data_IF_401152764409
#
_entry.id   IF_401152764409
#
_cell.length_a   1.000
_cell.length_b   1.000
_cell.length_c   1.000
_cell.angle_alpha   90.00
_cell.angle_beta   90.00
_cell.angle_gamma   90.00
#
_symmetry.space_group_name_H-M   'P 1'
#
loop_
_entity.id
_entity.type
_entity.pdbx_description
1 polymer ?
#
# COMPACT_ATOMS: atom_id res chain seq x y z
N UNK A 1 17.85 1.23 -59.22
CA UNK A 1 18.96 1.92 -58.91
C UNK A 1 18.62 3.59 -59.05
N UNK A 2 18.45 4.25 -59.92
CA UNK A 2 18.27 5.18 -60.61
C UNK A 2 17.10 6.30 -59.51
N UNK A 3 15.86 5.60 -59.69
CA UNK A 3 14.29 6.09 -59.95
C UNK A 3 14.34 5.86 -57.84
N UNK A 4 14.49 4.48 -57.38
CA UNK A 4 14.56 4.97 -55.92
C UNK A 4 15.41 6.22 -54.97
N UNK A 5 17.18 6.28 -55.62
CA UNK A 5 17.74 8.06 -54.96
C UNK A 5 17.21 9.35 -55.59
N UNK A 6 16.35 8.86 -56.59
CA UNK A 6 15.46 10.02 -57.18
C UNK A 6 14.11 10.37 -56.37
N UNK A 7 13.51 9.04 -56.03
CA UNK A 7 12.52 9.40 -55.46
C UNK A 7 12.74 9.52 -53.84
N UNK A 8 13.88 9.14 -53.15
CA UNK A 8 14.73 9.76 -52.02
C UNK A 8 14.66 11.20 -51.78
N UNK A 9 15.33 11.72 -53.15
CA UNK A 9 15.72 13.17 -53.22
C UNK A 9 14.74 14.34 -53.33
N UNK A 10 13.52 14.09 -54.16
CA UNK A 10 12.60 14.69 -54.03
C UNK A 10 11.42 14.45 -52.94
N UNK A 11 11.62 13.59 -51.65
CA UNK A 11 10.46 12.84 -50.80
C UNK A 11 11.50 14.00 -49.92
N UNK A 12 12.60 14.16 -49.51
CA UNK A 12 13.03 14.27 -48.46
C UNK A 12 13.91 15.54 -48.87
N UNK A 13 14.31 15.99 -49.53
CA UNK A 13 15.01 17.15 -50.20
C UNK A 13 16.42 17.02 -50.54
N UNK A 14 17.01 18.08 -50.71
CA UNK A 14 18.50 17.85 -51.02
C UNK A 14 19.25 18.57 -49.69
N UNK A 15 19.13 17.57 -48.41
CA UNK A 15 20.06 18.29 -46.97
C UNK A 15 21.17 17.46 -47.21
N UNK A 16 22.36 18.01 -47.51
CA UNK A 16 23.23 17.35 -47.52
C UNK A 16 24.10 17.06 -45.96
N UNK A 17 22.88 17.89 -44.57
CA UNK A 17 23.43 18.14 -43.42
C UNK A 17 22.95 17.26 -42.41
N UNK A 18 21.45 16.79 -42.65
CA UNK A 18 20.56 16.49 -41.56
C UNK A 18 20.51 14.65 -41.91
N UNK A 19 20.65 14.17 -40.91
CA UNK A 19 20.31 12.74 -40.93
C UNK A 19 18.59 12.21 -41.17
N UNK A 20 18.56 11.72 -41.75
CA UNK A 20 16.97 11.62 -43.16
C UNK A 20 16.76 10.08 -42.48
N UNK A 21 14.94 10.81 -41.78
CA UNK A 21 14.44 9.66 -41.40
C UNK A 21 13.58 8.85 -42.49
N UNK A 22 13.88 8.01 -43.66
CA UNK A 22 12.99 7.88 -44.54
C UNK A 22 12.23 6.35 -44.17
N UNK A 23 11.09 6.41 -44.92
CA UNK A 23 9.97 5.86 -44.67
C UNK A 23 9.94 5.09 -46.41
N UNK A 24 10.32 3.95 -46.14
CA UNK A 24 10.76 2.99 -46.95
C UNK A 24 9.32 2.77 -48.05
N UNK A 25 7.76 2.53 -46.81
CA UNK A 25 6.95 2.10 -47.94
C UNK A 25 6.27 3.31 -48.65
N UNK A 26 6.64 4.78 -48.50
CA UNK A 26 6.46 6.09 -48.97
C UNK A 26 7.27 5.72 -50.71
N UNK A 27 8.68 5.46 -50.16
CA UNK A 27 9.85 5.45 -51.10
C UNK A 27 9.50 4.16 -52.67
N UNK A 28 8.77 3.56 -52.18
CA UNK A 28 8.45 2.08 -52.62
C UNK A 28 7.43 2.62 -53.65
N UNK A 29 6.51 2.70 -53.60
CA UNK A 29 5.15 3.68 -53.95
C UNK A 29 6.01 4.65 -54.66
N UNK A 30 6.39 5.87 -54.38
CA UNK A 30 6.84 6.37 -55.55
C UNK A 30 7.73 6.13 -56.59
N UNK A 31 8.65 5.49 -56.28
CA UNK A 31 9.70 4.63 -57.40
C UNK A 31 9.17 3.60 -58.01
N UNK A 32 7.75 2.90 -57.69
CA UNK A 32 7.09 1.77 -58.37
C UNK A 32 7.72 0.51 -58.06
N UNK A 33 8.13 0.36 -56.59
CA UNK A 33 9.34 -0.87 -56.64
C UNK A 33 8.50 -1.17 -55.14
N UNK A 34 9.30 -2.13 -54.87
CA UNK A 34 8.86 -2.97 -53.17
C UNK A 34 9.88 -2.38 -52.16
N UNK A 35 9.23 -2.67 -51.02
CA UNK A 35 9.91 -2.12 -49.85
C UNK A 35 11.27 -2.53 -49.55
N UNK A 36 11.64 -3.64 -50.35
CA UNK A 36 13.19 -5.04 -49.88
C UNK A 36 13.55 -4.30 -51.06
N UNK A 37 13.47 -3.93 -52.41
CA UNK A 37 14.39 -3.37 -53.69
C UNK A 37 14.85 -1.93 -52.73
N UNK A 38 14.12 -1.12 -51.92
CA UNK A 38 14.56 0.27 -51.12
C UNK A 38 15.64 -0.28 -50.31
N UNK A 39 15.30 -0.71 -49.40
CA UNK A 39 16.33 -1.53 -48.66
C UNK A 39 17.75 -2.11 -49.14
N UNK A 40 17.44 -2.94 -49.74
CA UNK A 40 18.82 -3.40 -50.84
C UNK A 40 19.35 -2.58 -51.30
N UNK A 41 18.75 -1.15 -51.64
CA UNK A 41 19.69 0.13 -52.71
C UNK A 41 20.30 0.44 -51.61
N UNK A 42 19.50 0.95 -50.33
CA UNK A 42 19.94 1.77 -49.34
C UNK A 42 21.40 0.51 -48.75
N UNK A 43 21.26 -0.37 -48.79
CA UNK A 43 22.47 -1.53 -47.77
C UNK A 43 23.56 -1.16 -49.03
N UNK A 44 23.47 -1.32 -50.52
CA UNK A 44 24.04 -1.05 -51.35
C UNK A 44 25.34 0.25 -51.49
N UNK A 45 23.92 1.06 -51.17
CA UNK A 45 25.06 2.58 -51.29
C UNK A 45 26.19 2.75 -49.71
N UNK A 46 25.34 1.73 -48.97
CA UNK A 46 26.54 1.69 -47.32
C UNK A 46 27.47 0.89 -47.53
N UNK A 47 27.28 -0.07 -48.58
CA UNK A 47 28.53 -0.86 -48.66
C UNK A 47 29.34 -0.46 -49.71
N UNK A 48 28.89 0.96 -50.57
CA UNK A 48 29.82 1.49 -51.40
C UNK A 48 30.58 2.75 -50.51
N UNK A 49 30.43 3.16 -49.44
CA UNK A 49 30.65 4.30 -48.18
C UNK A 49 30.15 5.76 -48.67
N UNK A 50 28.54 5.68 -49.62
CA UNK A 50 28.16 6.60 -50.63
C UNK A 50 27.12 7.51 -49.31
N UNK A 51 26.87 6.59 -48.08
CA UNK A 51 26.06 7.06 -46.87
C UNK A 51 26.01 6.81 -45.38
N UNK A 52 25.99 7.52 -44.80
CA UNK A 52 25.80 6.25 -43.24
C UNK A 52 24.36 5.77 -43.50
N UNK A 53 23.82 4.52 -42.92
CA UNK A 53 22.48 4.27 -42.62
C UNK A 53 22.70 3.68 -41.34
N UNK A 54 21.48 3.60 -40.64
CA UNK A 54 21.14 2.80 -39.73
C UNK A 54 19.44 2.37 -40.19
N UNK A 55 19.77 1.24 -40.64
CA UNK A 55 18.63 0.32 -40.47
C UNK A 55 18.15 -0.88 -39.86
N UNK A 56 16.97 0.00 -39.14
CA UNK A 56 16.23 -0.59 -38.19
C UNK A 56 15.00 -2.33 -38.94
N UNK A 57 15.10 -3.28 -38.58
CA UNK A 57 14.22 -4.25 -38.83
C UNK A 57 13.73 -4.27 -37.55
N UNK A 58 12.35 -3.41 -37.63
CA UNK A 58 11.56 -3.52 -36.70
C UNK A 58 10.13 -4.60 -36.80
N UNK A 59 10.78 -5.68 -36.78
CA UNK A 59 9.00 -6.44 -36.64
C UNK A 59 7.58 -5.99 -36.59
N UNK A 60 7.54 -5.12 -35.34
CA UNK A 60 6.71 -4.37 -34.70
C UNK A 60 6.66 -3.09 -34.23
N UNK A 61 5.94 -1.69 -35.24
CA UNK A 61 6.08 -0.89 -35.19
C UNK A 61 4.30 -0.18 -34.52
N UNK A 62 4.07 -0.14 -33.76
CA UNK A 62 2.67 0.68 -33.10
C UNK A 62 2.59 2.21 -33.73
N UNK A 63 1.78 2.31 -35.36
CA UNK A 63 1.73 3.41 -35.28
C UNK A 63 0.28 4.02 -35.12
N UNK A 64 -0.15 5.53 -34.89
CA UNK A 64 -1.44 5.38 -34.55
C UNK A 64 -1.60 6.36 -35.24
N UNK A 65 -2.89 5.79 -35.28
CA UNK A 65 -3.47 6.39 -36.80
C UNK A 65 -4.30 8.17 -36.96
N UNK A 66 -4.63 8.20 -35.48
CA UNK A 66 -5.25 9.46 -34.81
C UNK A 66 -4.45 10.11 -33.60
N UNK A 67 -4.44 11.43 -33.80
CA UNK A 67 -4.09 12.20 -32.38
C UNK A 67 -5.14 11.14 -30.89
N UNK A 68 -4.04 10.99 -29.99
CA UNK A 68 -5.17 10.38 -28.83
C UNK A 68 -5.60 11.37 -28.18
N UNK A 69 -7.09 11.30 -28.08
CA UNK A 69 -8.17 12.28 -27.66
C UNK A 69 -8.36 11.48 -26.39
N UNK A 70 -7.64 11.83 -25.79
CA UNK A 70 -7.84 11.49 -24.20
C UNK A 70 -9.40 11.86 -23.05
N UNK A 71 -9.38 13.06 -23.83
CA UNK A 71 -11.03 14.01 -22.96
C UNK A 71 -11.87 13.38 -23.34
N UNK A 72 -12.35 12.53 -24.70
CA UNK A 72 -13.45 12.10 -25.17
C UNK A 72 -13.82 10.92 -24.55
N UNK A 73 -12.22 9.84 -24.56
CA UNK A 73 -12.05 8.64 -24.36
C UNK A 73 -12.51 8.73 -22.79
N UNK A 74 -11.58 8.93 -22.27
CA UNK A 74 -11.46 8.98 -20.75
C UNK A 74 -12.69 9.70 -19.60
N UNK A 75 -13.34 10.86 -20.51
CA UNK A 75 -14.59 11.90 -19.50
C UNK A 75 -15.46 10.77 -19.17
N UNK A 76 -15.81 9.34 -20.35
CA UNK A 76 -17.24 7.89 -19.74
C UNK A 76 -16.84 7.54 -18.55
N UNK A 77 -15.68 7.41 -18.59
CA UNK A 77 -15.44 6.68 -17.00
C UNK A 77 -14.87 7.52 -15.92
N UNK A 78 -14.07 8.75 -16.25
CA UNK A 78 -13.61 9.94 -15.29
C UNK A 78 -14.44 9.98 -13.93
N UNK A 79 -15.83 9.83 -13.98
CA UNK A 79 -16.53 10.09 -12.76
C UNK A 79 -16.61 8.81 -12.32
N UNK A 80 -16.19 7.71 -12.48
CA UNK A 80 -16.74 6.29 -11.75
C UNK A 80 -15.17 6.33 -11.43
N UNK A 81 -14.12 6.46 -11.93
CA UNK A 81 -12.62 6.50 -11.26
C UNK A 81 -12.28 7.91 -10.34
N UNK A 82 -13.48 8.75 -10.33
CA UNK A 82 -12.85 9.77 -9.36
C UNK A 82 -13.51 9.47 -8.15
N UNK A 83 -14.35 8.77 -7.85
CA UNK A 83 -15.56 7.94 -7.02
C UNK A 83 -14.74 6.79 -6.54
N UNK A 84 -14.11 6.21 -6.81
CA UNK A 84 -13.40 5.08 -6.99
C UNK A 84 -12.50 5.78 -6.06
N UNK A 85 -11.69 6.28 -6.71
CA UNK A 85 -10.38 7.23 -5.73
C UNK A 85 -10.62 8.04 -4.60
N UNK A 86 -11.79 8.48 -4.64
CA UNK A 86 -12.53 9.11 -3.19
C UNK A 86 -12.86 7.74 -2.25
N UNK A 87 -13.74 7.04 -2.31
CA UNK A 87 -13.82 5.85 -1.63
C UNK A 87 -12.33 4.99 -1.02
N UNK A 88 -11.27 4.99 -1.95
CA UNK A 88 -10.22 4.01 -1.74
C UNK A 88 -9.38 5.49 -0.51
N UNK A 89 -9.43 6.53 -0.82
CA UNK A 89 -9.40 7.32 0.06
C UNK A 89 -9.71 7.47 1.36
N UNK A 90 -11.13 7.29 1.12
CA UNK A 90 -11.91 7.71 3.13
C UNK A 90 -11.64 6.16 3.64
N UNK A 91 -11.46 4.95 2.57
CA UNK A 91 -10.88 4.16 3.57
C UNK A 91 -9.43 3.90 3.75
N UNK A 92 -8.22 4.17 3.52
CA UNK A 92 -7.23 3.95 3.79
C UNK A 92 -7.56 5.44 5.04
N UNK A 93 -8.00 6.27 5.27
CA UNK A 93 -8.62 7.13 6.22
C UNK A 93 -8.78 6.68 7.31
N UNK A 94 -9.58 5.47 6.98
CA UNK A 94 -10.53 4.89 8.17
C UNK A 94 -9.38 3.80 9.16
N UNK A 95 -8.38 3.19 7.89
CA UNK A 95 -7.04 2.44 8.48
C UNK A 95 -6.29 3.04 9.27
N UNK A 96 -5.76 4.22 8.61
CA UNK A 96 -4.90 4.61 9.76
C UNK A 96 -5.79 5.12 10.87
N UNK A 97 -6.93 5.89 11.01
CA UNK A 97 -7.87 6.04 12.27
C UNK A 97 -7.53 4.95 13.42
N UNK A 98 -7.95 3.69 12.79
CA UNK A 98 -8.07 3.24 13.81
C UNK A 98 -6.59 2.45 14.15
N UNK A 99 -5.00 2.44 13.64
CA UNK A 99 -4.16 2.29 14.07
C UNK A 99 -3.56 3.56 15.02
N UNK A 100 -3.75 4.65 14.72
CA UNK A 100 -2.97 5.73 15.00
C UNK A 100 -3.80 5.92 16.79
N UNK A 101 -5.28 5.45 16.64
CA UNK A 101 -6.48 6.08 17.97
C UNK A 101 -5.82 4.90 18.93
N UNK A 102 -5.45 5.29 20.15
CA UNK A 102 -5.26 4.51 21.13
C UNK A 102 -5.69 4.49 22.33
N UNK A 103 -7.29 5.59 22.67
CA UNK A 103 -8.11 5.30 23.52
C UNK A 103 -9.55 5.00 23.36
N UNK A 104 -9.79 4.99 22.03
CA UNK A 104 -11.27 3.67 21.89
C UNK A 104 -10.85 2.51 21.52
N UNK A 105 -11.85 1.69 21.86
CA UNK A 105 -11.44 -0.11 22.36
C UNK A 105 -11.76 0.00 20.87
N UNK A 106 -10.75 -0.95 19.88
CA UNK A 106 -10.33 -1.42 18.90
C UNK A 106 -11.96 -1.84 18.35
N UNK A 107 -12.31 -2.92 18.41
CA UNK A 107 -12.94 -3.71 18.41
C UNK A 107 -14.69 -2.38 17.98
N UNK A 108 -14.98 -2.06 18.49
CA UNK A 108 -15.99 -0.88 18.62
C UNK A 108 -15.53 0.19 17.51
N UNK A 109 -14.30 0.03 17.12
CA UNK A 109 -13.78 0.73 15.95
C UNK A 109 -13.86 -0.25 14.53
N UNK A 110 -13.63 -1.03 14.75
CA UNK A 110 -13.77 -1.88 13.29
C UNK A 110 -15.53 -2.46 13.36
N UNK A 111 -16.34 -2.84 14.31
CA UNK A 111 -17.68 -3.17 14.00
C UNK A 111 -18.33 -1.52 13.39
N UNK A 112 -17.91 -0.10 13.97
CA UNK A 112 -18.03 0.87 13.48
C UNK A 112 -17.93 1.13 11.50
N UNK A 113 -16.76 0.90 11.63
CA UNK A 113 -16.65 0.70 10.06
C UNK A 113 -17.23 -0.18 9.00
N UNK A 114 -17.93 -1.68 9.93
CA UNK A 114 -18.77 -2.12 9.16
C UNK A 114 -20.05 -2.03 8.69
N UNK A 115 -20.69 -0.46 9.76
CA UNK A 115 -21.96 0.48 9.94
C UNK A 115 -22.67 -0.55 11.23
N UNK A 116 -21.48 -1.27 12.11
CA UNK A 116 -22.50 -1.53 13.04
C UNK A 116 -22.24 -1.07 14.75
N UNK A 117 -22.80 -1.29 15.50
CA UNK A 117 -22.76 -0.41 16.94
C UNK A 117 -22.44 -1.35 17.75
N UNK A 118 -21.68 -1.26 18.59
CA UNK A 118 -21.45 -1.99 19.74
C UNK A 118 -20.79 -1.00 21.25
N UNK A 119 -20.96 -1.52 22.32
CA UNK A 119 -20.16 -1.19 23.38
C UNK A 119 -18.85 -2.18 23.61
N UNK A 120 -17.91 -0.96 24.19
CA UNK A 120 -15.84 -1.40 24.87
C UNK A 120 -16.73 -3.03 25.12
N UNK A 121 -15.35 -3.40 24.28
CA UNK A 121 -15.38 -5.18 24.32
C UNK A 121 -14.73 -5.66 25.66
N UNK A 122 -13.79 -5.02 26.45
CA UNK A 122 -13.16 -5.37 27.59
C UNK A 122 -12.11 -6.20 27.66
N UNK A 123 -11.77 -6.78 26.29
CA UNK A 123 -10.38 -7.67 26.20
C UNK A 123 -10.14 -7.11 25.40
N UNK A 124 -9.50 -5.70 24.97
CA UNK A 124 -8.63 -4.80 23.64
C UNK A 124 -7.57 -4.34 24.13
N UNK A 125 -6.62 -4.08 23.65
CA UNK A 125 -5.34 -3.54 24.46
C UNK A 125 -5.78 -2.56 24.99
N UNK A 126 -6.54 -1.42 24.59
CA UNK A 126 -7.30 -0.27 24.85
C UNK A 126 -7.81 -0.70 26.16
N UNK A 127 -8.99 -1.65 26.16
CA UNK A 127 -9.91 -1.58 27.22
C UNK A 127 -9.27 -2.37 28.46
N UNK A 128 -8.26 -3.29 28.49
CA UNK A 128 -7.68 -3.82 29.29
C UNK A 128 -6.76 -2.84 29.99
N UNK A 129 -6.07 -1.61 29.27
CA UNK A 129 -5.04 -0.74 30.44
C UNK A 129 -6.16 0.13 30.30
N UNK A 130 -7.41 0.38 30.78
CA UNK A 130 -8.73 1.02 31.40
C UNK A 130 -9.08 0.70 32.11
N UNK A 131 -9.06 -0.83 32.46
CA UNK A 131 -9.56 -1.24 33.89
C UNK A 131 -9.19 0.03 35.10
N UNK A 132 -9.78 0.32 36.22
CA UNK A 132 -9.46 1.16 36.87
C UNK A 132 -8.94 0.53 38.11
N UNK A 133 -7.83 1.17 38.55
CA UNK A 133 -7.00 0.38 39.24
C UNK A 133 -7.63 0.09 40.79
N UNK A 134 -9.00 0.60 41.29
CA UNK A 134 -10.08 0.41 42.18
C UNK A 134 -10.45 -0.95 42.20
N UNK A 135 -10.87 -0.91 41.16
CA UNK A 135 -12.10 -2.18 40.54
C UNK A 135 -11.11 -3.30 40.97
N UNK A 136 -9.50 -3.44 40.32
CA UNK A 136 -8.58 -4.35 40.87
C UNK A 136 -8.30 -4.85 42.20
N UNK A 137 -8.16 -3.67 43.04
CA UNK A 137 -8.11 -3.40 44.48
C UNK A 137 -9.43 -4.00 45.24
N UNK A 138 -10.76 -3.52 44.52
CA UNK A 138 -11.47 -4.09 45.67
C UNK A 138 -11.70 -6.01 45.22
N UNK A 139 -11.26 -6.32 43.61
CA UNK A 139 -11.38 -7.50 44.00
C UNK A 139 -9.94 -8.05 44.43
N UNK A 140 -9.11 -7.75 44.49
CA UNK A 140 -7.97 -8.47 45.20
C UNK A 140 -7.70 -8.28 46.48
N UNK A 141 -8.47 -7.47 46.98
CA UNK A 141 -9.61 -7.37 48.52
C UNK A 141 -10.10 -8.25 48.84
N UNK A 142 -11.39 -8.55 47.92
CA UNK A 142 -12.00 -9.59 47.82
C UNK A 142 -11.85 -11.13 48.05
N UNK A 143 -10.66 -11.47 47.78
CA UNK A 143 -10.36 -12.58 47.67
C UNK A 143 -9.15 -12.73 48.68
N UNK A 144 -8.64 -11.74 49.26
CA UNK A 144 -7.27 -12.04 50.60
C UNK A 144 -8.67 -11.95 51.80
N UNK A 145 -9.18 -11.45 51.79
CA UNK A 145 -10.15 -11.23 53.39
C UNK A 145 -10.10 -12.58 53.43
N UNK A 146 -11.09 -13.63 51.98
CA UNK A 146 -11.61 -14.87 52.87
C UNK A 146 -10.21 -16.12 52.32
N UNK A 147 -9.34 -15.86 52.00
CA UNK A 147 -8.15 -16.74 51.68
C UNK A 147 -6.43 -16.01 51.71
N UNK A 148 -5.54 -16.41 52.61
CA UNK A 148 -4.30 -15.77 52.29
C UNK A 148 -3.87 -17.34 51.06
N UNK A 149 -3.35 -16.24 49.45
CA UNK A 149 -3.25 -16.64 48.27
C UNK A 149 -1.68 -15.88 47.76
N UNK A 150 -1.36 -16.86 47.17
CA UNK A 150 0.04 -16.69 46.69
C UNK A 150 -0.30 -15.65 45.55
N UNK A 151 0.56 -15.19 44.16
CA UNK A 151 0.33 -14.25 43.01
C UNK A 151 -0.24 -14.86 42.12
N UNK A 152 0.34 -16.53 42.04
CA UNK A 152 -0.42 -17.27 40.70
C UNK A 152 -1.55 -17.56 40.88
N UNK A 153 -2.15 -18.11 42.45
CA UNK A 153 -3.44 -18.44 42.42
C UNK A 153 -4.66 -17.38 42.25
N UNK A 154 -3.96 -16.12 42.21
CA UNK A 154 -4.95 -14.49 42.05
C UNK A 154 -5.08 -14.64 40.60
N UNK A 155 -3.76 -14.76 39.98
CA UNK A 155 -3.43 -15.20 39.01
C UNK A 155 -4.48 -15.72 38.14
N UNK A 156 -4.42 -16.68 38.56
CA UNK A 156 -5.73 -18.02 38.12
C UNK A 156 -6.92 -17.38 38.53
N UNK A 157 -7.25 -17.22 39.61
CA UNK A 157 -8.77 -16.53 39.86
C UNK A 157 -9.23 -15.22 39.36
N UNK A 158 -8.36 -14.49 38.90
CA UNK A 158 -8.58 -13.67 38.40
C UNK A 158 -8.03 -13.39 36.79
N UNK A 159 -8.11 -13.93 35.95
CA UNK A 159 -7.41 -13.97 34.16
C UNK A 159 -7.82 -12.73 33.74
N UNK A 160 -8.94 -11.96 33.89
CA UNK A 160 -9.05 -10.90 33.24
C UNK A 160 -8.36 -10.06 33.79
N UNK A 161 -7.28 -9.71 34.48
CA UNK A 161 -6.58 -8.74 35.12
C UNK A 161 -5.36 -9.26 34.85
N UNK A 162 -4.46 -8.21 33.88
CA UNK A 162 -3.07 -8.48 33.01
C UNK A 162 -1.67 -8.85 34.44
N UNK A 163 -1.14 -9.60 34.02
CA UNK A 163 -0.53 -9.61 35.02
C UNK A 163 0.95 -8.61 35.53
N UNK A 164 1.02 -8.05 35.03
CA UNK A 164 1.90 -6.89 35.30
C UNK A 164 0.90 -5.86 36.13
N UNK A 165 -0.66 -5.33 35.63
CA UNK A 165 -1.04 -4.47 36.94
C UNK A 165 -1.81 -5.12 37.62
N UNK A 166 -1.54 -6.59 38.19
CA UNK A 166 -1.84 -7.39 39.55
C UNK A 166 -0.51 -7.03 40.31
N UNK A 167 0.57 -7.03 39.62
CA UNK A 167 1.92 -6.93 40.04
C UNK A 167 1.99 -5.66 40.78
N UNK A 168 1.58 -4.65 40.04
CA UNK A 168 1.65 -3.32 39.96
C UNK A 168 0.61 -3.21 41.56
N UNK A 169 -0.40 -3.39 41.11
CA UNK A 169 -1.11 -3.81 42.23
C UNK A 169 -1.75 -3.96 43.81
N UNK A 170 -0.54 -4.89 44.04
CA UNK A 170 -0.05 -6.12 44.61
C UNK A 170 1.39 -5.35 45.78
N UNK A 171 1.86 -4.59 45.08
CA UNK A 171 3.03 -3.75 45.62
C UNK A 171 2.68 -2.54 46.27
N UNK A 172 1.54 -2.01 45.37
CA UNK A 172 0.56 -0.71 45.86
C UNK A 172 0.20 -0.82 47.53
N UNK A 173 -0.26 -1.98 47.47
CA UNK A 173 -0.97 -2.49 48.70
C UNK A 173 -0.07 -3.44 49.48
N UNK A 174 1.20 -3.49 49.73
CA UNK A 174 2.03 -3.83 50.69
C UNK A 174 2.84 -2.88 50.94
N UNK A 175 2.85 -1.28 50.42
CA UNK A 175 3.82 -0.15 50.44
C UNK A 175 2.33 0.62 51.27
N UNK A 176 1.45 0.31 51.14
CA UNK A 176 0.43 0.88 52.40
C UNK A 176 0.02 0.59 53.14
N UNK A 177 0.69 -1.24 53.59
CA UNK A 177 0.47 -1.76 54.49
C UNK A 177 -0.86 -2.65 54.59
N UNK A 178 -1.71 -2.67 53.77
CA UNK A 178 -2.84 -3.41 53.85
C UNK A 178 -3.04 -4.68 53.48
N UNK A 179 -1.63 -5.08 52.67
CA UNK A 179 -1.20 -6.37 52.54
C UNK A 179 -0.28 -6.90 53.10
N UNK A 180 0.01 -8.16 53.81
CA UNK A 180 1.48 -8.65 54.08
C UNK A 180 2.18 -9.96 53.51
N UNK A 181 3.32 -10.00 53.99
CA UNK A 181 4.08 -11.20 53.14
C UNK A 181 4.18 -12.35 54.38
N UNK A 182 3.22 -13.75 54.49
CA UNK A 182 3.73 -14.63 55.24
C UNK A 182 5.02 -15.21 54.57
N UNK A 183 5.78 -16.21 55.78
CA UNK A 183 6.82 -16.99 55.69
C UNK A 183 6.30 -18.01 54.64
N UNK A 184 5.21 -18.20 54.44
CA UNK A 184 4.46 -19.79 53.05
C UNK A 184 4.76 -18.96 52.01
N UNK A 185 5.20 -17.53 51.61
CA UNK A 185 4.65 -16.72 50.30
C UNK A 185 3.47 -16.24 50.28
N UNK A 186 2.53 -16.18 50.22
CA UNK A 186 1.06 -16.21 51.08
C UNK A 186 0.84 -14.85 51.05
N UNK A 187 0.11 -14.04 50.56
CA UNK A 187 -0.35 -12.43 50.95
C UNK A 187 -1.39 -12.88 51.63
N UNK A 188 -1.40 -12.22 52.68
CA UNK A 188 -2.30 -12.05 53.67
C UNK A 188 -3.29 -10.46 53.96
N UNK A 189 -4.45 -10.20 53.96
CA UNK A 189 -5.12 -8.70 54.03
C UNK A 189 -4.84 -8.43 55.80
N UNK A 190 -4.25 -7.23 55.54
CA UNK A 190 -4.34 -6.48 57.24
C UNK A 190 -5.35 -5.55 57.32
N UNK A 191 -6.83 -6.32 57.60
CA UNK A 191 -8.02 -5.37 57.90
C UNK A 191 -9.23 -5.87 57.54
#
# INVERSE_FOLDING_TARGET
MNAIVQAILRTYGSSTYQDLEINTSIIALRSNTSEQKVIETLQKLEEQELIEANIIDADTQINFLEPRDDDRTINRFSKELTKQNKIKKQKLEQMFYLVTQKQKCINVLILRYFGEKSQPCGKCSVCIGKVPQTLVLDKIKDLLINKDLNSGDIASLLPQIDKNNLIETISLLLEQGKVSLLDNHKYHWNG
#
